data_IF_193474000285
#
_entry.id   IF_193474000285
#
_cell.length_a   1.000
_cell.length_b   1.000
_cell.length_c   1.000
_cell.angle_alpha   90.00
_cell.angle_beta   90.00
_cell.angle_gamma   90.00
#
_symmetry.space_group_name_H-M   'P 1'
#
loop_
_entity.id
_entity.type
_entity.pdbx_description
1 polymer ?
#
# COMPACT_ATOMS: atom_id res chain seq x y z
N UNK A 1 -9.69 -11.84 -15.56
CA UNK A 1 -10.24 -13.11 -14.83
C UNK A 1 -10.04 -13.38 -13.38
N UNK A 2 -9.31 -12.02 -12.53
CA UNK A 2 -8.49 -12.16 -11.66
C UNK A 2 -9.19 -11.45 -10.17
N UNK A 3 -10.06 -10.47 -10.32
CA UNK A 3 -10.51 -9.86 -9.41
C UNK A 3 -11.62 -10.20 -8.50
N UNK A 4 -12.62 -11.60 -8.62
CA UNK A 4 -13.23 -12.04 -7.95
C UNK A 4 -12.56 -12.95 -7.15
N UNK A 5 -11.59 -13.89 -7.75
CA UNK A 5 -11.04 -14.67 -7.40
C UNK A 5 -10.01 -13.97 -6.08
N UNK A 6 -9.25 -12.68 -6.02
CA UNK A 6 -9.19 -11.85 -5.29
C UNK A 6 -9.49 -11.45 -4.49
N UNK A 7 -10.83 -10.94 -4.25
CA UNK A 7 -12.06 -10.95 -3.17
C UNK A 7 -12.16 -12.03 -2.87
N UNK A 8 -12.84 -12.71 -2.98
CA UNK A 8 -13.40 -13.75 -2.28
C UNK A 8 -11.86 -14.23 -1.62
N UNK A 9 -10.60 -14.47 -1.67
CA UNK A 9 -9.36 -14.91 -0.88
C UNK A 9 -9.21 -13.82 -0.24
N UNK A 10 -9.37 -12.00 -0.27
CA UNK A 10 -9.51 -11.37 0.47
C UNK A 10 -11.13 -11.32 2.17
N UNK A 11 -11.93 -11.63 1.34
CA UNK A 11 -13.33 -12.10 2.31
C UNK A 11 -12.70 -12.98 3.42
N UNK A 12 -12.31 -14.50 2.75
CA UNK A 12 -12.09 -15.72 3.51
C UNK A 12 -10.72 -15.06 4.39
N UNK A 13 -10.06 -14.27 4.24
CA UNK A 13 -9.09 -14.31 4.70
C UNK A 13 -8.86 -12.86 6.14
N UNK A 14 -10.02 -12.08 5.68
CA UNK A 14 -10.44 -11.00 6.58
C UNK A 14 -11.30 -11.85 8.33
N UNK A 15 -12.27 -12.62 7.14
CA UNK A 15 -12.92 -13.72 8.45
C UNK A 15 -12.68 -14.52 9.00
N UNK A 16 -11.26 -15.35 8.67
CA UNK A 16 -10.33 -16.38 8.93
C UNK A 16 -9.48 -14.82 10.72
N UNK A 17 -8.93 -13.48 10.01
CA UNK A 17 -8.18 -12.95 10.93
C UNK A 17 -8.86 -11.95 11.96
N UNK A 18 -10.76 -11.93 11.64
CA UNK A 18 -11.40 -11.41 12.65
C UNK A 18 -11.50 -12.70 13.52
N UNK A 19 -11.78 -13.83 13.14
CA UNK A 19 -12.29 -14.72 14.21
C UNK A 19 -11.21 -15.39 15.10
N UNK A 20 -9.70 -14.55 15.16
CA UNK A 20 -8.79 -14.89 16.27
C UNK A 20 -8.17 -13.48 16.33
N UNK A 21 -9.39 -12.19 16.38
CA UNK A 21 -9.32 -10.52 17.13
C UNK A 21 -7.66 -10.46 16.41
N UNK A 22 -7.89 -10.30 14.87
CA UNK A 22 -6.36 -9.76 14.67
C UNK A 22 -6.74 -8.49 13.87
N UNK A 23 -5.80 -7.33 14.29
CA UNK A 23 -6.53 -6.54 13.72
C UNK A 23 -5.57 -6.61 12.26
N UNK A 24 -5.87 -6.06 11.19
CA UNK A 24 -5.58 -6.03 9.87
C UNK A 24 -6.24 -4.94 9.02
N UNK A 25 -5.22 -4.60 7.42
CA UNK A 25 -5.59 -3.91 6.77
C UNK A 25 -5.20 -4.48 4.92
N UNK A 26 -5.65 -4.41 4.14
CA UNK A 26 -5.28 -4.64 2.77
C UNK A 26 -4.89 -3.04 2.54
N UNK A 27 -3.61 -3.51 1.63
CA UNK A 27 -2.87 -1.92 1.30
C UNK A 27 -2.58 -2.89 -0.57
N UNK A 28 -1.53 -2.06 -0.99
CA UNK A 28 -1.06 -2.62 -2.36
C UNK A 28 -1.94 -2.11 -3.47
N UNK A 29 -1.41 -2.81 -4.09
CA UNK A 29 -2.02 -2.98 -5.70
C UNK A 29 -3.98 -3.24 -5.36
N UNK A 30 -4.17 -4.30 -4.56
CA UNK A 30 -5.60 -4.46 -4.31
C UNK A 30 -6.51 -3.60 -3.67
N UNK A 31 -5.84 -2.80 -2.59
CA UNK A 31 -5.99 -1.75 -2.03
C UNK A 31 -6.61 -0.55 -2.88
N UNK A 32 -5.63 -0.49 -4.27
CA UNK A 32 -5.99 0.81 -4.85
C UNK A 32 -6.71 0.50 -6.21
N UNK A 33 -6.95 -0.49 -6.57
CA UNK A 33 -7.68 -1.00 -7.23
C UNK A 33 -9.05 -1.16 -7.06
N UNK A 34 -9.43 -1.83 -5.06
CA UNK A 34 -10.97 -1.84 -5.03
C UNK A 34 -11.22 0.20 -4.53
N UNK A 35 -10.01 0.97 -4.98
CA UNK A 35 -10.87 2.04 -4.05
C UNK A 35 -11.07 2.78 -5.92
N UNK A 36 -10.82 2.35 -6.85
CA UNK A 36 -11.42 2.31 -8.24
C UNK A 36 -9.93 2.52 -8.87
N UNK A 37 -8.82 2.65 -8.59
CA UNK A 37 -7.63 2.21 -10.03
C UNK A 37 -7.90 1.55 -11.41
N UNK A 38 -8.03 1.91 -11.94
CA UNK A 38 -7.68 1.17 -13.29
C UNK A 38 -6.82 0.48 -13.35
N UNK A 39 -6.02 -0.89 -12.50
CA UNK A 39 -4.84 -1.37 -12.72
C UNK A 39 -5.69 -3.08 -12.25
N UNK A 40 -4.86 -3.77 -12.93
CA UNK A 40 -4.43 -5.46 -12.40
C UNK A 40 -3.69 -5.40 -11.39
N UNK A 41 -3.85 -6.58 -10.71
CA UNK A 41 -3.13 -7.03 -9.25
C UNK A 41 -3.27 -8.49 -9.19
N UNK A 42 -2.08 -9.43 -8.61
CA UNK A 42 -2.26 -10.69 -8.67
C UNK A 42 -2.35 -11.09 -7.68
N UNK A 43 -1.87 -9.96 -6.33
CA UNK A 43 -1.64 -10.37 -5.20
C UNK A 43 -2.63 -9.76 -3.98
N UNK A 44 -2.42 -10.48 -2.89
CA UNK A 44 -2.56 -10.04 -1.75
C UNK A 44 -2.11 -9.43 -0.58
N UNK A 45 -1.67 -7.88 -0.53
CA UNK A 45 -0.97 -7.42 0.39
C UNK A 45 -1.65 -7.15 1.50
N UNK A 46 -1.44 -7.80 2.81
CA UNK A 46 -2.16 -7.09 4.05
C UNK A 46 -0.97 -7.10 5.33
N UNK A 47 -1.27 -5.64 5.83
CA UNK A 47 -0.55 -5.32 7.38
C UNK A 47 -1.40 -6.02 8.33
N UNK A 48 -1.02 -6.61 9.00
CA UNK A 48 -1.16 -7.01 10.19
C UNK A 48 -0.83 -7.15 11.57
N UNK A 49 -1.19 -7.02 12.38
CA UNK A 49 -0.71 -6.56 14.15
C UNK A 49 -0.58 -7.56 14.51
N UNK A 50 0.29 -8.80 14.29
CA UNK A 50 0.57 -10.15 14.88
C UNK A 50 2.03 -9.94 14.90
N UNK A 51 2.49 -11.52 15.54
CA UNK A 51 4.19 -12.10 14.93
C UNK A 51 3.99 -13.29 13.95
N UNK A 52 4.93 -13.54 13.07
CA UNK A 52 5.26 -14.36 12.27
C UNK A 52 4.78 -15.27 12.74
N UNK A 53 5.44 -16.10 13.84
CA UNK A 53 4.93 -17.36 14.98
C UNK A 53 3.77 -17.28 15.16
N UNK A 54 2.71 -16.85 15.53
CA UNK A 54 1.51 -16.91 15.65
C UNK A 54 0.33 -16.73 14.29
N UNK A 55 1.12 -16.12 13.30
CA UNK A 55 0.20 -16.28 12.03
C UNK A 55 0.42 -17.55 11.33
N UNK A 56 1.60 -18.09 11.31
CA UNK A 56 2.37 -19.20 10.86
C UNK A 56 1.64 -20.36 11.69
N UNK A 57 1.58 -20.23 12.71
CA UNK A 57 0.70 -21.38 13.80
C UNK A 57 -0.40 -21.37 13.37
N UNK A 58 -1.37 -20.36 13.15
CA UNK A 58 -2.77 -20.10 12.57
C UNK A 58 -3.11 -20.69 11.33
N UNK A 59 -2.17 -20.80 10.56
CA UNK A 59 -2.01 -20.77 9.15
C UNK A 59 -1.62 -22.52 8.39
N UNK A 60 -0.65 -22.94 9.69
CA UNK A 60 -0.29 -24.18 9.36
C UNK A 60 -1.35 -25.37 9.70
N UNK A 61 -1.85 -26.07 8.90
CA UNK A 61 -2.72 -27.33 9.07
C UNK A 61 -3.57 -27.10 8.33
N UNK A 62 -4.13 -25.56 7.57
CA UNK A 62 -4.92 -25.42 6.97
C UNK A 62 -5.15 -26.04 5.73
N UNK A 63 -5.65 -26.75 4.89
CA UNK A 63 -5.33 -27.69 3.63
C UNK A 63 -5.82 -26.14 2.44
N UNK A 64 -6.04 -24.85 2.51
CA UNK A 64 -6.39 -24.03 1.83
C UNK A 64 -5.30 -23.63 1.82
N UNK A 65 -4.09 -23.14 2.66
CA UNK A 65 -3.05 -22.52 2.63
C UNK A 65 -1.69 -23.42 2.44
N UNK A 66 -1.03 -22.83 1.57
CA UNK A 66 0.11 -23.14 1.50
C UNK A 66 1.19 -22.29 1.65
N UNK A 67 2.32 -22.35 2.38
CA UNK A 67 3.44 -21.19 2.92
C UNK A 67 4.23 -21.17 1.88
N UNK A 68 4.82 -20.50 1.64
CA UNK A 68 5.91 -20.25 0.16
C UNK A 68 6.99 -19.75 1.59
N UNK A 69 7.78 -20.62 0.98
CA UNK A 69 9.41 -20.33 1.62
C UNK A 69 10.06 -18.83 1.79
N UNK A 70 9.88 -18.04 2.92
CA UNK A 70 10.82 -16.87 2.78
C UNK A 70 12.06 -16.63 3.60
N UNK A 71 13.25 -15.95 3.40
CA UNK A 71 14.23 -15.13 4.12
C UNK A 71 13.84 -13.82 4.80
N UNK A 72 12.64 -13.32 4.81
CA UNK A 72 12.49 -12.19 5.54
C UNK A 72 11.69 -12.50 7.04
N UNK A 73 11.83 -12.14 8.27
CA UNK A 73 10.90 -11.58 9.34
C UNK A 73 10.12 -10.66 9.35
N UNK A 74 9.89 -9.99 8.07
CA UNK A 74 9.11 -8.45 8.21
C UNK A 74 7.75 -9.21 7.79
N UNK A 75 7.60 -9.95 6.93
CA UNK A 75 6.52 -10.46 6.23
C UNK A 75 6.65 -12.09 6.00
N UNK A 76 5.38 -12.73 5.85
CA UNK A 76 5.15 -13.96 5.36
C UNK A 76 4.21 -13.99 4.26
N UNK A 77 4.71 -15.03 2.94
CA UNK A 77 3.72 -15.08 1.74
C UNK A 77 3.34 -16.79 1.99
N UNK A 78 1.84 -16.71 1.55
CA UNK A 78 0.94 -18.19 1.42
C UNK A 78 0.23 -17.99 0.32
N UNK A 79 0.34 -18.91 -0.82
CA UNK A 79 -0.73 -19.30 -1.83
C UNK A 79 -2.19 -19.99 -1.11
N UNK A 80 -3.45 -19.14 -1.08
CA UNK A 80 -4.52 -19.44 -1.21
C UNK A 80 -5.27 -19.76 -2.03
N UNK A 81 -6.03 -21.31 -1.69
CA UNK A 81 -6.70 -22.22 -2.99
C UNK A 81 -8.37 -22.30 -2.25
N UNK A 82 -9.03 -21.29 -3.54
CA UNK A 82 -10.38 -21.44 -2.76
C UNK A 82 -11.22 -22.61 -3.15
N UNK A 83 -12.24 -22.89 -2.90
CA UNK A 83 -12.98 -23.83 -3.07
C UNK A 83 -13.57 -24.18 -4.36
N UNK A 84 -12.42 -24.74 -5.14
CA UNK A 84 -12.81 -25.25 -6.71
C UNK A 84 -11.30 -24.60 -7.31
N UNK A 85 -10.92 -25.53 -7.86
CA UNK A 85 -9.42 -25.62 -8.26
C UNK A 85 -9.44 -25.19 -10.11
N UNK A 86 -8.53 -23.65 -10.55
CA UNK A 86 -7.22 -23.90 -10.83
C UNK A 86 -6.64 -22.79 -10.57
N UNK A 87 -7.04 -21.18 -10.10
CA UNK A 87 -6.36 -20.33 -9.67
C UNK A 87 -5.91 -20.05 -8.19
N UNK A 88 -4.56 -20.12 -7.98
CA UNK A 88 -4.57 -19.73 -6.29
C UNK A 88 -4.03 -18.18 -6.54
N UNK A 89 -4.10 -17.68 -4.77
CA UNK A 89 -4.04 -16.30 -4.90
C UNK A 89 -2.84 -16.06 -4.07
N UNK A 90 -1.58 -15.38 -4.02
CA UNK A 90 -0.67 -14.87 -3.47
C UNK A 90 -1.15 -14.41 -2.49
N UNK A 91 -1.18 -14.35 -0.93
CA UNK A 91 -1.55 -13.87 0.33
C UNK A 91 -0.26 -13.44 1.09
N UNK A 92 0.42 -11.86 0.88
CA UNK A 92 1.70 -11.63 1.92
C UNK A 92 0.92 -10.97 3.01
N UNK A 93 1.78 -11.24 3.99
CA UNK A 93 1.31 -10.78 5.17
C UNK A 93 2.43 -10.31 6.04
N UNK A 94 2.03 -8.84 6.15
CA UNK A 94 3.62 -7.66 6.68
C UNK A 94 2.83 -7.51 8.06
N UNK A 95 4.49 -7.89 8.56
CA UNK A 95 3.83 -7.51 10.45
C UNK A 95 3.98 -6.30 10.89
N UNK A 96 2.88 -5.59 11.41
CA UNK A 96 2.74 -3.96 12.28
C UNK A 96 3.38 -4.47 13.23
N UNK A 97 4.75 -4.26 13.55
CA UNK A 97 5.72 -4.08 15.10
C UNK A 97 5.36 -2.55 15.99
N UNK A 98 4.50 -2.96 16.30
CA UNK A 98 3.94 -1.67 17.66
C UNK A 98 5.45 -2.17 18.25
N UNK A 99 5.65 -0.73 18.70
CA UNK A 99 7.29 -0.20 19.28
C UNK A 99 8.00 -1.34 20.15
N UNK A 100 9.47 -1.98 19.93
CA UNK A 100 9.68 -2.88 20.73
C UNK A 100 10.31 -2.23 22.20
N UNK A 101 10.43 -0.84 22.25
CA UNK A 101 11.20 -0.64 23.61
C UNK A 101 10.39 -0.14 24.28
N UNK A 102 8.96 0.07 25.35
CA UNK A 102 8.38 0.72 26.47
C UNK A 102 8.28 2.24 26.04
N UNK A 103 8.65 2.57 24.66
CA UNK A 103 7.73 3.84 24.44
C UNK A 103 6.76 3.25 23.57
N UNK A 104 5.52 4.09 23.72
CA UNK A 104 4.31 3.97 23.46
C UNK A 104 4.07 3.24 21.95
N UNK A 105 3.73 1.94 22.39
CA UNK A 105 2.36 1.20 21.23
C UNK A 105 2.23 1.93 19.83
N UNK A 106 3.23 1.67 18.98
CA UNK A 106 2.90 2.06 17.60
C UNK A 106 0.80 1.95 17.66
N UNK A 107 0.38 2.55 16.98
CA UNK A 107 -0.89 2.60 17.08
C UNK A 107 -0.69 2.09 15.49
N UNK A 108 -1.94 1.22 15.44
CA UNK A 108 -2.21 0.59 14.35
C UNK A 108 -2.82 1.21 13.04
N UNK A 109 -2.33 1.20 11.76
CA UNK A 109 -2.70 2.89 11.21
C UNK A 109 -4.10 2.65 10.75
N UNK A 110 -4.51 3.83 10.31
CA UNK A 110 -5.90 3.97 10.23
C UNK A 110 -6.53 3.40 8.99
N UNK A 111 -7.26 2.75 9.25
CA UNK A 111 -8.29 1.84 8.33
C UNK A 111 -9.40 2.67 7.55
N UNK A 112 -9.59 2.41 6.88
CA UNK A 112 -10.98 2.80 6.06
C UNK A 112 -11.88 1.47 5.93
N UNK A 113 -13.39 1.45 5.92
CA UNK A 113 -14.13 0.00 5.86
C UNK A 113 -14.54 0.22 4.47
N UNK A 114 -13.91 -0.66 3.25
CA UNK A 114 -14.50 -0.41 1.97
C UNK A 114 -15.86 -1.27 2.03
N UNK A 115 -17.09 -1.30 1.27
CA UNK A 115 -17.94 -1.80 1.11
C UNK A 115 -17.94 -2.27 -0.11
N UNK A 116 -17.98 -3.11 -0.59
CA UNK A 116 -17.83 -4.20 -2.10
C UNK A 116 -18.96 -4.25 -2.47
N UNK A 117 -19.23 -3.55 -3.66
CA UNK A 117 -21.01 -3.03 -4.21
C UNK A 117 -21.68 -4.47 -4.65
N UNK A 118 -20.93 -5.62 -4.90
CA UNK A 118 -21.95 -6.66 -5.60
C UNK A 118 -22.67 -7.53 -3.93
N UNK A 119 -21.16 -7.76 -3.30
CA UNK A 119 -21.49 -8.76 -2.22
C UNK A 119 -22.29 -8.33 -0.86
N UNK A 120 -22.24 -6.73 -0.43
CA UNK A 120 -22.20 -5.78 0.68
C UNK A 120 -21.06 -6.21 1.49
N UNK A 121 -20.23 -6.78 1.36
CA UNK A 121 -18.94 -7.51 2.43
C UNK A 121 -18.32 -6.04 2.19
N UNK A 122 -17.59 -6.00 3.57
CA UNK A 122 -16.60 -5.00 4.10
C UNK A 122 -15.48 -6.01 4.26
N UNK A 123 -14.14 -4.82 3.57
CA UNK A 123 -13.33 -5.25 3.64
C UNK A 123 -12.41 -3.76 4.08
N UNK A 124 -11.01 -4.23 5.23
CA UNK A 124 -10.44 -3.04 6.11
C UNK A 124 -9.17 -2.91 5.03
N UNK A 125 -9.07 -1.55 4.71
CA UNK A 125 -8.47 -1.22 3.50
C UNK A 125 -7.77 0.01 4.69
N UNK A 126 -6.59 0.09 4.33
CA UNK A 126 -5.65 1.34 4.75
C UNK A 126 -6.20 2.35 4.05
N UNK A 127 -6.05 3.36 4.71
CA UNK A 127 -6.81 5.24 4.52
C UNK A 127 -6.07 5.12 2.74
N UNK A 128 -7.04 5.99 2.31
CA UNK A 128 -6.02 6.68 0.93
C UNK A 128 -4.71 7.13 1.05
N UNK A 129 -4.13 8.18 2.27
CA UNK A 129 -3.06 8.59 3.08
C UNK A 129 -1.87 7.45 3.08
N UNK A 130 -2.57 6.64 4.12
CA UNK A 130 -1.23 5.64 4.23
C UNK A 130 -1.38 4.80 2.77
N UNK A 131 -1.88 4.53 2.07
CA UNK A 131 -1.53 4.17 0.46
C UNK A 131 -0.79 4.73 0.10
N UNK A 132 -0.92 6.25 -0.15
CA UNK A 132 -0.24 7.17 -1.21
C UNK A 132 1.34 7.07 0.18
N UNK A 133 1.38 7.31 1.30
CA UNK A 133 2.83 6.94 2.03
C UNK A 133 3.15 5.72 1.38
N UNK A 134 2.82 4.79 1.08
CA UNK A 134 3.43 3.13 0.83
C UNK A 134 3.96 3.44 -0.57
N UNK A 135 3.35 3.78 -1.00
CA UNK A 135 3.10 3.95 -2.71
C UNK A 135 4.52 4.65 -3.36
N UNK A 136 4.65 6.19 -2.24
CA UNK A 136 5.36 7.16 -2.34
C UNK A 136 6.91 6.92 -2.15
N UNK A 137 6.90 6.16 -1.11
CA UNK A 137 8.28 5.07 -0.67
C UNK A 137 8.98 4.15 -1.59
N UNK A 138 7.76 3.37 -2.19
CA UNK A 138 7.98 2.28 -3.19
C UNK A 138 8.57 2.87 -4.03
N UNK A 139 8.00 4.21 -4.66
CA UNK A 139 8.59 4.97 -5.49
C UNK A 139 10.12 5.71 -5.56
N UNK A 140 10.21 5.95 -4.44
CA UNK A 140 11.41 6.32 -3.84
C UNK A 140 12.82 5.22 -4.11
N UNK A 141 12.51 3.85 -4.10
CA UNK A 141 13.26 3.20 -3.66
C UNK A 141 13.24 1.95 -5.14
N UNK A 142 12.36 1.84 -5.83
CA UNK A 142 12.16 1.28 -7.25
C UNK A 142 11.58 2.13 -7.89
N UNK A 143 11.83 1.65 -9.61
CA UNK A 143 11.18 2.19 -10.81
C UNK A 143 10.18 1.24 -11.17
N UNK A 144 8.86 1.70 -11.14
CA UNK A 144 8.29 1.06 -11.04
C UNK A 144 6.80 2.03 -11.68
N UNK A 145 6.28 2.32 -12.77
CA UNK A 145 5.36 2.92 -13.60
C UNK A 145 3.90 2.67 -12.86
N UNK A 146 3.60 1.38 -11.93
CA UNK A 146 2.64 1.19 -11.40
C UNK A 146 2.26 1.57 -10.27
N UNK A 147 3.88 2.13 -9.52
CA UNK A 147 3.84 2.76 -8.40
C UNK A 147 3.17 4.08 -8.58
N UNK A 148 3.84 4.84 -9.89
CA UNK A 148 3.29 6.20 -10.18
C UNK A 148 1.72 6.31 -10.57
N UNK A 149 1.20 5.60 -11.18
CA UNK A 149 0.09 5.39 -11.91
C UNK A 149 -1.21 5.62 -10.33
N UNK A 150 -0.77 4.57 -9.39
CA UNK A 150 -0.92 4.70 -8.09
C UNK A 150 -0.77 6.07 -7.46
N UNK A 151 0.04 6.29 -7.73
CA UNK A 151 0.18 8.04 -7.19
C UNK A 151 -1.02 9.01 -7.36
N UNK A 152 -0.27 9.09 -8.89
CA UNK A 152 -1.53 9.97 -9.53
C UNK A 152 -2.93 9.90 -9.47
N UNK A 153 -3.56 8.70 -9.80
CA UNK A 153 -4.92 8.55 -9.26
C UNK A 153 -5.14 8.60 -7.78
N UNK A 154 -4.34 8.15 -6.63
CA UNK A 154 -4.45 8.65 -4.95
C UNK A 154 -4.54 10.12 -5.22
N UNK A 155 -3.68 10.77 -5.48
CA UNK A 155 -3.51 12.59 -5.40
C UNK A 155 -4.59 13.22 -6.56
N UNK A 156 -4.84 12.54 -7.47
CA UNK A 156 -6.13 13.19 -8.23
C UNK A 156 -7.50 13.14 -7.39
N UNK A 157 -7.77 11.41 -6.72
CA UNK A 157 -9.08 11.19 -6.67
C UNK A 157 -9.34 11.63 -4.95
N UNK A 158 -8.29 11.29 -4.19
CA UNK A 158 -8.14 11.80 -2.60
C UNK A 158 -7.40 12.98 -2.22
N UNK A 159 -7.35 14.40 -2.59
CA UNK A 159 -6.56 15.29 -2.54
C UNK A 159 -6.42 15.48 -1.24
N UNK A 160 -7.82 16.02 -0.55
CA UNK A 160 -7.86 16.31 0.63
C UNK A 160 -7.64 15.48 1.45
N UNK A 161 -7.73 14.39 1.25
CA UNK A 161 -6.84 13.47 2.33
C UNK A 161 -5.55 13.46 2.44
N UNK A 162 -4.81 13.13 1.30
CA UNK A 162 -3.64 13.38 0.93
C UNK A 162 -3.13 14.76 1.53
N UNK A 163 -3.95 16.02 1.65
CA UNK A 163 -3.21 17.14 1.50
C UNK A 163 -3.57 17.14 3.53
N UNK A 164 -4.43 16.64 3.98
CA UNK A 164 -3.90 16.57 5.51
C UNK A 164 -3.37 15.69 6.14
N UNK A 165 -3.02 14.79 5.35
CA UNK A 165 -2.04 13.72 5.86
C UNK A 165 -0.77 14.60 5.63
N UNK A 166 -0.61 15.31 4.87
CA UNK A 166 1.05 16.05 4.86
C UNK A 166 0.61 16.85 5.82
N UNK A 167 -0.03 17.77 5.75
CA UNK A 167 -0.08 18.61 7.05
C UNK A 167 0.23 18.07 7.98
N UNK A 168 -0.44 17.12 8.37
CA UNK A 168 0.01 16.33 9.83
C UNK A 168 0.99 15.65 9.91
N UNK A 169 1.67 15.30 9.00
CA UNK A 169 3.06 14.87 9.20
C UNK A 169 4.06 16.02 9.13
N UNK A 170 4.04 17.24 8.87
CA UNK A 170 4.51 18.25 8.89
C UNK A 170 4.40 19.18 10.47
N UNK A 171 3.60 18.82 11.26
CA UNK A 171 3.20 18.61 12.46
C UNK A 171 3.42 17.98 13.77
N UNK A 172 4.09 16.26 13.13
CA UNK A 172 5.11 15.79 13.65
C UNK A 172 4.44 14.43 14.03
N UNK A 173 3.46 14.08 13.42
CA UNK A 173 2.28 12.82 13.75
C UNK A 173 3.48 11.36 13.18
N UNK A 174 3.52 10.95 14.29
CA UNK A 174 4.30 9.71 14.75
C UNK A 174 3.80 8.35 13.90
N UNK A 175 2.26 8.43 13.21
CA UNK A 175 1.68 7.24 12.58
C UNK A 175 2.03 7.53 10.98
N UNK A 176 2.59 8.75 10.79
CA UNK A 176 3.33 8.47 8.95
C UNK A 176 4.35 7.81 8.73
N UNK A 177 5.74 8.16 9.97
CA UNK A 177 6.55 8.05 9.75
C UNK A 177 6.74 6.50 10.03
N UNK A 178 6.13 5.75 10.84
CA UNK A 178 6.04 4.43 11.13
C UNK A 178 5.54 3.03 10.07
N UNK A 179 5.05 3.92 8.91
CA UNK A 179 4.01 2.90 8.05
C UNK A 179 5.47 3.06 6.71
N UNK A 180 6.42 4.34 6.77
CA UNK A 180 6.86 4.83 5.69
C UNK A 180 7.99 3.48 5.57
N UNK A 181 8.68 3.65 7.01
CA UNK A 181 10.34 2.38 7.36
C UNK A 181 9.38 0.99 6.88
N UNK A 182 7.69 0.58 6.99
CA UNK A 182 7.93 -0.94 6.98
C UNK A 182 7.59 -0.61 5.34
N UNK A 183 7.55 0.35 4.82
CA UNK A 183 7.52 0.14 2.88
C UNK A 183 9.20 0.53 2.16
N UNK A 184 9.90 0.73 3.25
CA UNK A 184 10.97 1.02 2.40
C UNK A 184 12.34 -0.31 3.66
N UNK A 185 12.03 -1.72 3.18
CA UNK A 185 12.32 -2.87 3.94
C UNK A 185 14.04 -2.75 3.80
N UNK A 186 15.12 -1.50 3.64
CA UNK A 186 16.35 -1.56 3.89
C UNK A 186 17.05 -0.29 4.74
N UNK A 187 16.14 0.36 5.49
CA UNK A 187 16.58 1.01 6.91
C UNK A 187 16.15 0.32 8.14
N UNK A 188 17.92 0.16 8.84
CA UNK A 188 17.26 -0.14 10.17
C UNK A 188 17.17 0.99 10.86
N UNK A 189 16.44 0.36 12.29
CA UNK A 189 15.82 1.22 13.05
C UNK A 189 16.22 2.15 13.76
N UNK A 190 16.69 3.25 13.72
CA UNK A 190 17.09 4.15 14.88
C UNK A 190 16.53 5.84 14.80
N UNK A 191 16.13 6.04 15.82
CA UNK A 191 15.83 7.24 16.67
C UNK A 191 14.84 7.91 15.79
N UNK A 192 13.95 8.33 15.89
CA UNK A 192 12.70 9.09 15.76
C UNK A 192 12.39 10.39 16.69
N UNK A 193 12.93 11.43 16.61
CA UNK A 193 12.08 12.89 16.72
C UNK A 193 12.66 14.27 16.11
N UNK A 194 13.51 13.88 15.28
CA UNK A 194 13.15 15.60 14.01
C UNK A 194 13.57 14.64 12.43
N UNK A 195 14.04 13.37 12.30
CA UNK A 195 14.21 12.82 11.19
C UNK A 195 13.19 12.40 10.08
N UNK A 196 11.59 12.00 10.82
CA UNK A 196 10.49 11.87 10.02
C UNK A 196 10.24 12.82 8.99
N UNK A 197 10.37 14.09 9.60
CA UNK A 197 9.74 15.26 8.48
C UNK A 197 11.09 15.75 7.55
N UNK A 198 11.92 15.06 7.34
CA UNK A 198 13.22 14.92 6.35
C UNK A 198 12.66 13.94 5.49
N UNK A 199 12.66 12.73 5.89
CA UNK A 199 11.81 11.42 5.15
C UNK A 199 11.08 11.78 4.42
N UNK A 200 10.00 12.14 4.53
CA UNK A 200 8.91 12.32 3.68
C UNK A 200 9.34 13.36 3.00
N UNK A 201 9.73 14.34 2.99
CA UNK A 201 9.85 15.46 1.94
C UNK A 201 10.94 15.03 1.15
N UNK A 202 12.12 14.03 1.35
CA UNK A 202 13.20 13.84 0.84
C UNK A 202 12.65 12.50 -0.31
N UNK A 203 11.42 11.84 0.36
CA UNK A 203 10.77 11.08 -0.61
C UNK A 203 10.24 11.54 -1.68
N UNK A 204 9.22 12.82 -1.35
CA UNK A 204 8.50 13.82 -2.19
C UNK A 204 9.53 14.51 -3.45
N UNK A 205 10.61 14.89 -2.99
CA UNK A 205 11.64 15.91 -3.64
C UNK A 205 12.17 14.54 -4.18
N UNK A 206 12.72 13.25 -4.36
CA UNK A 206 13.42 12.66 -5.40
C UNK A 206 11.98 11.66 -6.03
N UNK A 207 11.24 11.72 -5.77
CA UNK A 207 9.88 11.02 -6.71
C UNK A 207 9.48 11.97 -7.78
N UNK A 208 9.67 13.53 -6.96
CA UNK A 208 9.07 14.57 -8.20
C UNK A 208 10.40 14.72 -8.87
N UNK A 209 11.64 14.46 -8.64
CA UNK A 209 12.93 14.79 -9.64
C UNK A 209 12.54 13.94 -10.66
N UNK A 210 12.22 12.81 -10.34
CA UNK A 210 12.07 11.48 -11.32
C UNK A 210 11.10 11.34 -12.06
N UNK A 211 9.83 12.04 -11.87
CA UNK A 211 8.26 12.14 -12.25
C UNK A 211 7.73 13.56 -12.17
N UNK A 212 8.01 14.46 -12.99
CA UNK A 212 7.84 15.67 -13.10
C UNK A 212 5.99 15.98 -12.82
N UNK A 213 5.15 14.66 -13.64
CA UNK A 213 4.02 14.90 -13.58
C UNK A 213 3.05 14.73 -12.46
N UNK A 214 4.41 13.97 -11.37
CA UNK A 214 3.85 13.71 -9.86
C UNK A 214 3.92 14.68 -9.00
N UNK A 215 5.03 15.49 -9.45
CA UNK A 215 5.51 17.05 -8.61
C UNK A 215 4.25 17.91 -9.25
N UNK A 216 3.90 18.20 -9.99
CA UNK A 216 2.85 18.78 -11.20
C UNK A 216 1.25 18.82 -10.40
N UNK A 217 1.09 17.58 -10.07
CA UNK A 217 0.08 16.99 -9.46
C UNK A 217 -0.05 17.64 -8.01
N UNK A 218 0.98 16.76 -7.21
CA UNK A 218 1.40 17.40 -6.06
C UNK A 218 1.04 18.63 -5.51
N UNK A 219 1.81 20.24 -6.79
CA UNK A 219 1.42 20.75 -6.75
C UNK A 219 -0.43 21.11 -6.83
N UNK A 220 -1.03 20.79 -7.42
CA UNK A 220 -2.19 20.95 -7.47
C UNK A 220 -2.62 21.15 -6.12
N UNK A 221 -2.76 19.87 -5.37
CA UNK A 221 -2.83 19.74 -4.02
C UNK A 221 -2.65 20.57 -2.88
N UNK A 222 -1.88 21.49 -2.95
CA UNK A 222 -1.30 23.16 -2.29
C UNK A 222 -0.13 21.95 -1.78
N UNK A 223 0.75 21.33 -1.73
CA UNK A 223 2.07 21.19 -1.48
C UNK A 223 3.00 22.25 -2.25
N UNK A 224 3.48 23.25 -1.32
CA UNK A 224 4.03 24.33 -1.55
C UNK A 224 5.26 23.59 -0.95
N UNK A 225 6.61 23.48 -1.90
CA UNK A 225 7.93 22.86 -1.39
C UNK A 225 8.55 22.15 -2.50
N UNK A 226 8.18 21.98 -3.64
CA UNK A 226 9.06 21.10 -4.69
C UNK A 226 9.39 22.60 -5.78
N UNK A 227 9.16 23.94 -5.41
CA UNK A 227 9.84 25.08 -6.17
C UNK A 227 11.25 25.00 -6.46
N UNK A 228 11.84 24.03 -6.80
CA UNK A 228 13.67 24.61 -7.52
C UNK A 228 12.92 26.00 -8.54
N UNK A 229 13.21 26.91 -8.36
CA UNK A 229 13.13 28.16 -9.59
C UNK A 229 12.43 28.10 -10.84
N UNK A 230 11.91 27.14 -11.65
CA UNK A 230 11.23 27.09 -13.09
C UNK A 230 10.12 28.10 -13.25
N UNK A 231 10.45 29.03 -13.83
CA UNK A 231 9.31 29.87 -14.42
C UNK A 231 8.71 28.71 -15.30
N UNK A 232 7.45 28.29 -14.98
CA UNK A 232 6.59 27.80 -16.20
C UNK A 232 6.02 28.39 -16.92
N UNK A 233 6.20 28.48 -17.76
CA UNK A 233 5.80 28.93 -19.09
C UNK A 233 3.96 28.17 -19.72
N UNK A 234 3.06 29.22 -19.41
CA UNK A 234 2.20 27.93 -19.66
C UNK A 234 1.53 27.50 -20.74
N UNK A 235 1.76 26.12 -20.76
CA UNK A 235 0.71 25.31 -22.03
C UNK A 235 0.45 24.21 -21.68
N UNK A 236 -0.95 24.32 -21.33
CA UNK A 236 -1.69 23.38 -20.68
C UNK A 236 -1.75 21.55 -21.54
N UNK A 237 -0.90 20.54 -21.28
CA UNK A 237 -0.96 19.14 -22.46
C UNK A 237 -2.75 18.69 -22.05
N UNK A 238 -3.25 18.48 -22.60
CA UNK A 238 -4.26 17.26 -22.47
C UNK A 238 -3.44 16.30 -22.31
N UNK A 239 -4.24 15.65 -20.74
CA UNK A 239 -3.68 14.38 -20.46
C UNK A 239 -4.08 13.44 -21.27
N UNK A 240 -2.79 11.87 -21.31
CA UNK A 240 -2.37 11.26 -22.28
C UNK A 240 -4.03 10.56 -21.43
N UNK A 241 -5.15 9.66 -22.94
CA UNK A 241 -5.60 8.74 -22.75
C UNK A 241 -4.60 7.64 -22.77
N UNK A 242 -4.17 6.66 -21.50
CA UNK A 242 -3.88 5.66 -21.67
C UNK A 242 -4.48 4.56 -22.27
N UNK A 243 -4.11 4.17 -23.51
CA UNK A 243 -5.16 2.71 -23.92
C UNK A 243 -4.37 1.61 -23.46
N UNK A 244 -5.85 1.02 -22.31
CA UNK A 244 -5.04 -0.59 -22.05
C UNK A 244 -4.92 -1.64 -22.79
N UNK A 245 -4.19 -2.41 -23.43
CA UNK A 245 -4.26 -2.86 -24.51
C UNK A 245 -2.89 -3.82 -24.79
N UNK A 246 -2.00 -4.16 -23.80
CA UNK A 246 -1.40 -5.21 -24.58
C UNK A 246 -1.23 -6.30 -23.56
N UNK A 247 -2.15 -7.56 -23.75
CA UNK A 247 -2.27 -8.83 -23.02
C UNK A 247 -0.83 -9.27 -23.96
N UNK A 248 0.23 -9.75 -22.40
CA UNK A 248 1.36 -10.28 -22.78
C UNK A 248 0.98 -11.64 -22.65
N UNK A 249 0.02 -12.67 -23.68
CA UNK A 249 0.19 -14.45 -23.86
C UNK A 249 1.66 -14.61 -23.94
N UNK A 250 2.14 -15.71 -22.88
CA UNK A 250 2.67 -16.36 -23.44
C UNK A 250 2.73 -17.44 -22.11
N UNK A 251 2.60 -18.54 -22.03
CA UNK A 251 3.26 -19.99 -22.73
C UNK A 251 3.00 -20.14 -21.00
N UNK A 252 2.15 -21.39 -20.61
CA UNK A 252 2.59 -22.33 -19.69
C UNK A 252 3.25 -23.63 -20.53
N UNK A 253 4.18 -24.18 -20.54
CA UNK A 253 4.02 -25.28 -20.22
C UNK A 253 4.60 -26.45 -19.22
#
# INVERSE_FOLDING_TARGET
>A
MHYNTLLTAALCTTRLLRSYNLHHAFFGGFATTSLGCRRETKDLDILVQTSKTTLTRLLNGRKDWLEVQQGRDDYVAYLWKGCGEANMVLVEFFFFRAGKDGMQQARFPQIQSFTHFKTSATLPLLSPWHLFLGKLSATAGREKETDLADLLFLVSRYPAEIERGLRSARLGSRSAVALGKMFTAKSSSAGLDRRGRSEIQQMLAAAGRKWPELRMALVRVGVKGTRSGVHATACAPRAPRLECGAVQRGLVC
#
